data_IF_172859032283
#
_entry.id   IF_172859032283
#
_cell.length_a   1.000
_cell.length_b   1.000
_cell.length_c   1.000
_cell.angle_alpha   90.00
_cell.angle_beta   90.00
_cell.angle_gamma   90.00
#
_symmetry.space_group_name_H-M   'P 1'
#
loop_
_entity.id
_entity.type
_entity.pdbx_description
1 polymer ?
#
# COMPACT_ATOMS: atom_id res chain seq x y z
N UNK A 1 -41.31 -0.86 13.09
CA UNK A 1 -40.83 -1.78 11.82
C UNK A 1 -40.31 -0.58 11.11
N UNK A 2 -40.75 0.66 11.12
CA UNK A 2 -39.78 1.79 10.06
C UNK A 2 -38.29 2.41 10.43
N UNK A 3 -38.37 2.03 12.28
CA UNK A 3 -37.01 2.51 12.51
C UNK A 3 -36.22 1.40 12.73
N UNK A 4 -36.70 0.24 12.85
CA UNK A 4 -35.74 -1.31 12.70
C UNK A 4 -34.98 -1.07 11.60
N UNK A 5 -35.70 -1.01 10.45
CA UNK A 5 -35.05 -1.02 9.06
C UNK A 5 -34.25 0.33 8.49
N UNK A 6 -34.28 1.07 9.09
CA UNK A 6 -33.90 2.35 8.94
C UNK A 6 -31.93 1.90 9.77
N UNK A 7 -32.01 1.26 11.00
CA UNK A 7 -30.93 1.30 11.66
C UNK A 7 -30.16 0.34 10.98
N UNK A 8 -31.24 -0.59 10.37
CA UNK A 8 -30.40 -2.15 9.27
C UNK A 8 -29.47 -1.68 8.64
N UNK A 9 -30.52 -0.57 7.90
CA UNK A 9 -29.88 -0.18 6.51
C UNK A 9 -28.68 1.30 6.51
N UNK A 10 -28.46 1.84 7.49
CA UNK A 10 -27.81 2.84 8.27
C UNK A 10 -25.95 1.44 8.49
N UNK A 11 -26.17 0.48 9.25
CA UNK A 11 -25.78 -0.76 9.74
C UNK A 11 -24.80 -1.38 8.30
N UNK A 12 -25.80 -1.24 7.37
CA UNK A 12 -25.43 -1.64 6.09
C UNK A 12 -24.41 -0.69 5.16
N UNK A 13 -24.56 0.51 5.39
CA UNK A 13 -24.09 1.12 4.60
C UNK A 13 -22.53 1.54 5.47
N UNK A 14 -22.78 1.49 6.65
CA UNK A 14 -21.32 1.47 7.20
C UNK A 14 -20.22 0.53 7.20
N UNK A 15 -20.80 -0.40 6.73
CA UNK A 15 -19.96 -1.84 6.74
C UNK A 15 -19.44 -1.78 5.46
N UNK A 16 -19.91 -1.28 4.38
CA UNK A 16 -19.16 -1.50 2.89
C UNK A 16 -17.87 -0.32 2.99
N UNK A 17 -17.59 0.90 3.80
CA UNK A 17 -16.84 1.26 3.79
C UNK A 17 -15.70 0.69 4.71
N UNK A 18 -16.06 -0.03 5.33
CA UNK A 18 -14.52 -1.07 6.24
C UNK A 18 -14.45 -1.67 5.36
N UNK A 19 -14.64 -2.66 4.11
CA UNK A 19 -14.94 -3.63 3.29
C UNK A 19 -14.04 -3.19 1.87
N UNK A 20 -14.30 -1.62 1.60
CA UNK A 20 -13.87 -1.32 0.46
C UNK A 20 -12.53 -1.26 -0.09
N UNK A 21 -11.43 -1.51 1.00
CA UNK A 21 -9.92 -2.07 0.12
C UNK A 21 -9.81 -3.23 1.00
N UNK A 22 -10.33 -3.81 1.80
CA UNK A 22 -9.95 -5.44 2.59
C UNK A 22 -8.95 -6.05 1.35
N UNK A 23 -9.90 -6.09 0.55
CA UNK A 23 -9.07 -7.16 -0.88
C UNK A 23 -8.00 -6.71 -1.30
N UNK A 24 -7.71 -5.77 -1.16
CA UNK A 24 -6.62 -4.65 -1.85
C UNK A 24 -5.59 -5.32 -0.44
N UNK A 25 -5.96 -4.91 0.71
CA UNK A 25 -4.82 -5.26 1.43
C UNK A 25 -4.26 -6.65 1.62
N UNK A 26 -5.42 -7.49 1.28
CA UNK A 26 -5.23 -9.24 1.36
C UNK A 26 -3.99 -9.19 0.54
N UNK A 27 -4.45 -8.67 -0.79
CA UNK A 27 -3.56 -9.56 -1.80
C UNK A 27 -2.39 -8.67 -1.44
N UNK A 28 -2.07 -7.69 -1.05
CA UNK A 28 -0.84 -6.53 -0.72
C UNK A 28 0.23 -8.13 0.46
N UNK A 29 -0.77 -8.12 1.70
CA UNK A 29 -0.25 -9.31 2.14
C UNK A 29 0.37 -10.40 1.99
N UNK A 30 -0.67 -10.84 0.87
CA UNK A 30 -0.39 -12.30 0.20
C UNK A 30 0.90 -12.08 -0.34
N UNK A 31 1.40 -10.98 -1.48
CA UNK A 31 2.17 -10.68 -2.00
C UNK A 31 3.52 -10.57 -1.40
N UNK A 32 3.73 -9.71 -0.05
CA UNK A 32 4.78 -9.22 0.92
C UNK A 32 5.58 -10.47 1.02
N UNK A 33 4.19 -11.24 1.61
CA UNK A 33 4.69 -13.11 2.82
C UNK A 33 5.25 -13.53 1.36
N UNK A 34 4.97 -13.31 0.12
CA UNK A 34 5.73 -14.60 -0.82
C UNK A 34 7.15 -13.86 -1.16
N UNK A 35 7.65 -12.82 -0.55
CA UNK A 35 9.46 -12.35 -0.58
C UNK A 35 9.33 -12.19 0.98
N UNK A 36 8.80 -13.05 2.34
CA UNK A 36 8.99 -13.31 3.22
C UNK A 36 9.20 -12.02 4.00
N UNK A 37 8.64 -10.95 3.31
CA UNK A 37 8.12 -9.87 4.13
C UNK A 37 6.69 -9.69 4.97
N UNK A 38 7.12 -9.87 6.01
CA UNK A 38 5.51 -10.21 6.94
C UNK A 38 4.88 -8.42 6.64
N UNK A 39 4.00 -8.69 7.20
CA UNK A 39 3.01 -7.02 7.32
C UNK A 39 1.75 -7.58 7.96
N UNK A 40 0.78 -6.64 8.51
CA UNK A 40 -0.17 -6.70 8.84
C UNK A 40 -1.13 -5.79 8.51
N UNK A 41 -2.33 -5.40 8.70
CA UNK A 41 -3.56 -4.44 8.08
C UNK A 41 -3.34 -3.42 8.73
N UNK A 42 -2.77 -3.01 10.33
CA UNK A 42 -2.89 -2.18 11.04
C UNK A 42 -1.39 -1.29 10.31
N UNK A 43 -0.48 -1.81 9.84
CA UNK A 43 0.90 -1.23 8.78
C UNK A 43 0.05 -0.74 7.46
N UNK A 44 -1.35 -0.71 6.84
CA UNK A 44 -1.75 -0.52 5.66
C UNK A 44 -2.95 0.86 6.15
N UNK A 45 -2.82 1.75 5.55
CA UNK A 45 -3.77 2.44 5.37
C UNK A 45 -4.36 3.23 4.06
N UNK A 46 -5.13 3.44 3.64
CA UNK A 46 -5.98 4.25 2.37
C UNK A 46 -6.36 5.43 3.01
N UNK A 47 -5.85 7.14 2.65
CA UNK A 47 -5.92 8.00 2.86
C UNK A 47 -6.55 8.76 1.84
N UNK A 48 -7.55 9.91 1.65
CA UNK A 48 -7.78 10.59 0.90
C UNK A 48 -6.76 11.94 0.76
N UNK A 49 -5.89 12.26 -0.29
CA UNK A 49 -5.08 13.51 -0.75
C UNK A 49 -5.76 15.02 -0.27
N UNK A 50 -5.32 15.84 -0.19
CA UNK A 50 -5.76 17.04 -0.78
C UNK A 50 -6.44 17.26 -1.86
N UNK A 51 -6.77 16.71 -2.85
CA UNK A 51 -7.42 16.58 -4.66
C UNK A 51 -8.69 15.46 -3.72
N UNK A 52 -8.60 14.55 -2.55
CA UNK A 52 -9.95 14.02 -2.61
C UNK A 52 -9.65 12.36 -3.23
N UNK A 53 -8.34 12.24 -3.72
CA UNK A 53 -7.86 10.76 -4.63
C UNK A 53 -7.48 10.19 -3.21
N UNK A 54 -7.70 8.59 -3.57
CA UNK A 54 -6.86 7.69 -2.17
C UNK A 54 -5.45 7.04 -2.54
N UNK A 55 -5.26 7.77 -1.75
CA UNK A 55 -3.36 7.24 -1.51
C UNK A 55 -3.28 6.39 -0.42
N UNK A 56 -2.37 5.41 -0.80
CA UNK A 56 -2.19 3.96 0.16
C UNK A 56 -0.59 3.86 0.95
N UNK A 57 -0.92 3.54 1.88
CA UNK A 57 0.36 3.77 2.63
C UNK A 57 0.94 2.54 3.09
N UNK A 58 2.20 1.92 3.38
CA UNK A 58 2.71 0.80 4.09
C UNK A 58 3.65 0.78 4.57
N UNK A 59 3.78 0.28 5.88
CA UNK A 59 4.88 0.41 6.80
C UNK A 59 5.32 -1.19 6.73
N UNK A 60 6.93 -0.99 6.65
CA UNK A 60 7.40 -2.67 6.17
C UNK A 60 8.90 -2.36 7.20
N UNK A 61 8.94 -3.42 8.43
CA UNK A 61 10.02 -3.74 8.38
C UNK A 61 11.17 -4.57 7.81
N UNK A 62 12.34 -3.89 7.85
CA UNK A 62 13.55 -4.46 7.18
C UNK A 62 14.91 -5.12 8.11
N UNK A 63 15.55 -5.60 8.04
CA UNK A 63 16.99 -5.67 8.35
C UNK A 63 17.98 -4.75 7.64
N UNK A 64 19.08 -4.22 8.08
CA UNK A 64 20.04 -3.19 7.94
C UNK A 64 20.44 -3.15 6.68
N UNK A 65 20.47 -4.62 5.79
CA UNK A 65 21.14 -4.86 4.62
C UNK A 65 20.05 -4.82 3.66
N UNK A 66 18.80 -5.28 3.85
CA UNK A 66 17.78 -5.41 2.72
C UNK A 66 16.85 -4.48 2.62
N UNK A 67 17.00 -3.22 3.27
CA UNK A 67 15.60 -2.41 3.74
C UNK A 67 15.02 -1.73 1.86
N UNK A 68 16.34 -1.80 0.59
CA UNK A 68 16.11 -1.06 -0.28
C UNK A 68 15.18 -2.43 -1.09
N UNK A 69 15.26 -3.83 -0.43
CA UNK A 69 14.62 -4.35 -1.20
C UNK A 69 13.52 -4.63 -0.68
N UNK A 70 13.36 -4.41 0.37
CA UNK A 70 11.70 -4.04 0.96
C UNK A 70 11.02 -3.20 1.03
N UNK A 71 11.90 -2.14 0.53
CA UNK A 71 10.99 -0.79 -0.34
C UNK A 71 10.38 -1.12 -1.80
N UNK A 72 11.40 -2.29 -2.35
CA UNK A 72 10.74 -2.38 -3.32
C UNK A 72 9.70 -3.34 -3.57
N UNK A 73 9.77 -4.18 -2.50
CA UNK A 73 8.59 -5.46 -2.28
C UNK A 73 7.27 -4.71 -2.03
N UNK A 74 7.38 -3.21 -1.24
CA UNK A 74 6.12 -2.82 -1.05
C UNK A 74 5.85 -2.08 -2.25
N UNK A 75 6.13 -1.46 -2.93
CA UNK A 75 5.96 -0.96 -4.28
C UNK A 75 5.69 -2.18 -5.25
N UNK A 76 5.97 -3.30 -5.33
CA UNK A 76 5.36 -4.13 -5.93
C UNK A 76 3.97 -5.05 -5.25
N UNK A 77 3.91 -5.36 -4.26
CA UNK A 77 3.19 -5.72 -3.83
C UNK A 77 1.66 -5.02 -4.00
N UNK A 78 2.24 -3.21 -3.86
CA UNK A 78 0.76 -2.15 -4.13
C UNK A 78 0.27 -2.59 -5.60
N UNK A 79 1.52 -2.72 -6.35
CA UNK A 79 0.89 -2.06 -7.49
C UNK A 79 0.10 -3.90 -8.53
N UNK A 80 0.92 -4.84 -7.38
CA UNK A 80 0.25 -6.09 -7.88
C UNK A 80 -1.07 -6.19 -7.34
N UNK A 81 -1.35 -5.54 -6.28
CA UNK A 81 -2.96 -5.46 -5.43
C UNK A 81 -3.78 -4.53 -6.34
N UNK A 82 -3.02 -3.55 -7.49
CA UNK A 82 -4.09 -3.54 -8.02
C UNK A 82 -5.19 -3.89 -8.71
N UNK A 83 -4.89 -4.99 -9.21
CA UNK A 83 -5.46 -6.33 -9.88
C UNK A 83 -7.00 -6.56 -9.08
N UNK A 84 -7.06 -6.19 -7.75
CA UNK A 84 -7.66 -6.33 -7.28
C UNK A 84 -9.56 -5.48 -7.37
N UNK A 85 -8.69 -4.71 -8.36
CA UNK A 85 -10.32 -3.51 -8.40
C UNK A 85 -9.80 -1.92 -7.64
N UNK A 86 -9.03 -2.03 -6.83
CA UNK A 86 -8.43 -0.50 -6.19
C UNK A 86 -7.32 -0.11 -6.43
N UNK A 87 -7.25 1.13 -7.09
CA UNK A 87 -5.93 1.66 -8.14
C UNK A 87 -6.09 2.83 -6.90
N UNK A 88 -4.88 2.99 -5.87
CA UNK A 88 -4.67 4.42 -5.59
C UNK A 88 -3.89 5.41 -5.80
N UNK A 89 -4.21 6.42 -6.10
CA UNK A 89 -3.36 7.77 -7.37
C UNK A 89 -1.87 7.86 -6.85
N UNK A 90 -1.62 7.45 -5.32
CA UNK A 90 0.25 7.17 -5.42
C UNK A 90 -0.13 5.94 -4.17
N UNK A 91 1.56 5.50 -4.35
CA UNK A 91 1.72 4.63 -2.99
C UNK A 91 3.16 5.11 -2.32
N UNK A 92 2.76 4.90 -0.41
CA UNK A 92 3.39 5.18 0.60
C UNK A 92 4.11 4.23 0.50
N UNK A 93 5.75 4.38 0.50
CA UNK A 93 6.46 3.15 1.49
C UNK A 93 7.03 3.20 2.70
N UNK A 94 7.00 3.07 3.80
CA UNK A 94 7.73 3.55 5.21
C UNK A 94 8.47 2.37 5.23
N UNK A 95 9.81 2.80 5.22
CA UNK A 95 10.83 1.19 5.66
C UNK A 95 11.50 1.79 6.71
N UNK A 96 11.24 0.37 8.10
CA UNK A 96 11.54 0.58 9.48
C UNK A 96 12.66 0.10 9.53
N UNK A 97 14.17 0.27 9.28
CA UNK A 97 15.28 -0.35 9.66
C UNK A 97 15.90 0.00 11.46
N UNK A 98 16.60 -1.38 11.47
CA UNK A 98 17.08 -1.29 12.74
C UNK A 98 18.40 -0.59 13.12
N UNK A 99 18.52 0.44 12.64
CA UNK A 99 20.16 1.21 12.32
C UNK A 99 19.81 2.28 13.75
N UNK A 100 20.75 2.54 14.47
CA UNK A 100 20.82 3.11 15.97
C UNK A 100 20.09 3.56 16.67
N UNK A 101 19.28 4.81 16.86
CA UNK A 101 17.75 4.78 17.15
C UNK A 101 16.85 4.85 16.63
N UNK A 102 16.68 4.30 15.47
CA UNK A 102 15.75 4.06 14.26
C UNK A 102 15.85 4.69 12.89
N UNK A 103 16.08 3.97 12.09
CA UNK A 103 15.81 4.68 10.89
C UNK A 103 15.01 4.60 10.19
N UNK A 104 14.15 5.22 9.71
CA UNK A 104 12.75 5.32 8.59
C UNK A 104 13.04 5.84 7.36
N UNK A 105 13.20 4.81 6.18
CA UNK A 105 12.57 5.37 5.19
C UNK A 105 11.29 5.76 4.50
N UNK A 106 11.03 6.70 4.26
CA UNK A 106 9.85 7.57 3.80
C UNK A 106 10.14 7.50 1.99
N UNK A 107 9.35 6.74 1.62
CA UNK A 107 9.22 7.03 0.10
C UNK A 107 7.74 7.15 -0.97
N UNK A 108 7.70 7.60 -1.76
CA UNK A 108 6.34 7.61 -2.75
C UNK A 108 6.72 7.44 -4.00
N UNK A 109 5.82 6.79 -4.54
CA UNK A 109 5.59 6.79 -6.29
C UNK A 109 4.44 6.93 -7.54
N UNK A 110 3.82 7.24 -8.14
CA UNK A 110 2.43 7.22 -8.47
C UNK A 110 2.04 5.75 -8.98
N UNK A 111 0.85 5.92 -9.33
CA UNK A 111 0.16 4.39 -9.73
C UNK A 111 0.87 4.28 -11.35
N UNK A 112 0.77 5.66 -11.93
CA UNK A 112 1.25 5.34 -13.61
C UNK A 112 2.94 4.71 -13.57
N UNK A 113 4.06 4.94 -12.56
CA UNK A 113 5.26 4.31 -12.23
C UNK A 113 5.07 3.07 -11.82
N UNK A 114 4.64 2.52 -11.25
CA UNK A 114 3.99 1.30 -10.67
C UNK A 114 3.53 0.51 -11.92
N UNK A 115 2.43 0.61 -13.00
CA UNK A 115 1.97 0.26 -13.91
C UNK A 115 3.08 -0.37 -14.65
N UNK A 116 4.35 0.97 -14.85
CA UNK A 116 5.10 0.89 -16.07
C UNK A 116 5.82 0.10 -15.01
N UNK A 117 6.32 -0.34 -14.09
CA UNK A 117 7.08 -0.65 -13.46
C UNK A 117 6.78 -2.61 -13.57
N UNK A 118 5.51 -3.01 -13.68
CA UNK A 118 4.94 -4.13 -13.38
C UNK A 118 4.59 -4.53 -14.78
N UNK A 119 4.17 -4.15 -15.93
CA UNK A 119 4.38 -4.19 -17.30
C UNK A 119 5.48 -4.04 -17.96
N UNK A 120 6.56 -4.32 -17.24
CA UNK A 120 8.13 -4.45 -17.60
C UNK A 120 8.36 -3.16 -18.30
N UNK A 121 7.61 -1.90 -18.71
CA UNK A 121 8.03 -0.74 -19.59
C UNK A 121 9.21 -0.07 -19.08
N UNK A 122 9.55 -0.29 -17.86
CA UNK A 122 10.76 0.35 -17.30
C UNK A 122 11.41 -0.73 -16.35
N UNK A 123 12.72 -0.51 -16.10
CA UNK A 123 13.38 -1.60 -15.49
C UNK A 123 13.06 -1.09 -13.94
N UNK A 124 13.45 -1.77 -12.56
CA UNK A 124 13.49 -1.50 -11.18
C UNK A 124 14.47 -0.56 -10.94
N UNK A 125 15.69 -0.39 -11.89
CA UNK A 125 16.69 0.45 -11.69
C UNK A 125 15.83 2.12 -11.95
N UNK A 126 15.10 1.98 -12.99
CA UNK A 126 14.62 3.30 -13.42
C UNK A 126 13.50 3.32 -13.19
N UNK A 127 12.43 2.63 -12.13
CA UNK A 127 11.72 3.15 -11.00
C UNK A 127 12.18 3.96 -9.93
N UNK A 128 13.26 3.01 -9.20
CA UNK A 128 14.29 3.45 -7.79
C UNK A 128 14.19 5.12 -8.40
N UNK A 129 14.90 5.18 -9.53
CA UNK A 129 15.22 7.00 -9.71
C UNK A 129 13.83 7.44 -10.29
N UNK A 130 12.52 6.84 -9.92
CA UNK A 130 11.53 7.81 -9.93
C UNK A 130 10.66 7.73 -8.89
N UNK A 131 11.60 7.12 -8.02
CA UNK A 131 10.72 7.17 -6.61
C UNK A 131 11.78 8.17 -5.84
N UNK A 132 10.10 9.11 -4.94
CA UNK A 132 10.55 10.02 -4.56
C UNK A 132 10.94 9.86 -2.83
N UNK A 133 12.05 10.19 -2.23
CA UNK A 133 12.27 10.32 -0.75
C UNK A 133 12.00 11.36 -0.08
N UNK A 134 11.53 11.04 1.26
CA UNK A 134 10.40 12.09 1.60
C UNK A 134 10.66 12.43 3.62
#
# INVERSE_FOLDING_TARGET
>A
MRKTIQLIAAFLLISQTLFANQKYFDEVKKVTKSYRVETSFENMQVVKDEKGKDVFYITLASNRNNFEMVMLVGYIAAGQAMKSGFQPSSVFVTVDVPLGEGFRLLTTATKEDLQQLLSGKITTKTFVRRVKYI
#
